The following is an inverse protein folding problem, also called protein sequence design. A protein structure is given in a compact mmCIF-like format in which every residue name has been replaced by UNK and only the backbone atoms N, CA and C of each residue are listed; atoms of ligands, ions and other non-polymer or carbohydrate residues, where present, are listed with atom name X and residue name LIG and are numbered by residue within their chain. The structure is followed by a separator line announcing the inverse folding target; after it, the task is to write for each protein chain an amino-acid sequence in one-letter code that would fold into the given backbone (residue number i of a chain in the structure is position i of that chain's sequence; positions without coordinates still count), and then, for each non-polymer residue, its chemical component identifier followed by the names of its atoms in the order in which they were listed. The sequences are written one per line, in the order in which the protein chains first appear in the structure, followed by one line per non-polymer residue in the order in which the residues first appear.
data_IF_301113149703
#
_entry.id   IF_301113149703
#
_cell.length_a   1.000
_cell.length_b   1.000
_cell.length_c   1.000
_cell.angle_alpha   90.00
_cell.angle_beta   90.00
_cell.angle_gamma   90.00
#
_symmetry.space_group_name_H-M   'P 1'
#
loop_
_entity.id
_entity.type
_entity.pdbx_description
1 polymer ?
#
# COMPACT_ATOMS: atom_id res chain seq x y z
N UNK A 1 -39.54 -41.47 -1.84
CA UNK A 1 -38.59 -41.17 -0.51
C UNK A 1 -37.29 -40.10 -1.36
N UNK A 2 -37.48 -38.98 -0.56
CA UNK A 2 -37.13 -37.52 -1.35
C UNK A 2 -35.66 -37.49 -1.18
N UNK A 3 -34.39 -37.41 -2.78
CA UNK A 3 -33.34 -37.31 -2.72
C UNK A 3 -33.54 -35.31 -2.66
N UNK A 4 -34.78 -34.91 -2.46
CA UNK A 4 -34.57 -33.62 -2.76
C UNK A 4 -34.01 -32.74 -1.47
N UNK A 5 -33.87 -33.25 -0.47
CA UNK A 5 -34.38 -33.23 0.73
C UNK A 5 -33.08 -32.33 1.34
N UNK A 6 -31.83 -33.33 1.44
CA UNK A 6 -30.40 -33.07 1.64
C UNK A 6 -29.91 -32.10 1.04
N UNK A 7 -30.18 -31.88 -0.62
CA UNK A 7 -29.44 -30.54 -1.15
C UNK A 7 -29.54 -29.31 -0.44
N UNK A 8 -31.05 -29.37 -0.21
CA UNK A 8 -32.09 -27.72 0.52
C UNK A 8 -30.77 -27.97 2.35
N UNK A 9 -30.81 -28.75 2.90
CA UNK A 9 -30.24 -29.12 4.24
C UNK A 9 -28.67 -28.61 4.32
N UNK A 10 -28.24 -29.11 3.31
CA UNK A 10 -26.53 -28.69 3.07
C UNK A 10 -26.46 -27.16 2.45
N UNK A 11 -27.49 -27.08 1.92
CA UNK A 11 -27.33 -25.08 1.22
C UNK A 11 -27.59 -24.11 2.73
N UNK A 12 -28.61 -24.63 3.56
CA UNK A 12 -28.72 -24.32 5.15
C UNK A 12 -27.64 -24.31 5.85
N UNK A 13 -27.45 -25.33 5.59
CA UNK A 13 -25.92 -25.49 6.96
C UNK A 13 -24.82 -24.85 6.29
N UNK A 14 -24.52 -24.76 4.82
CA UNK A 14 -23.50 -23.72 4.31
C UNK A 14 -23.70 -22.23 4.17
N UNK A 15 -25.09 -21.79 4.62
CA UNK A 15 -25.87 -19.89 4.58
C UNK A 15 -25.10 -20.12 5.90
N UNK A 16 -26.10 -20.83 7.16
CA UNK A 16 -25.52 -20.71 8.53
C UNK A 16 -23.81 -20.75 9.05
N UNK A 17 -23.38 -21.59 8.61
CA UNK A 17 -21.52 -21.61 8.13
C UNK A 17 -21.17 -19.89 7.41
N UNK A 18 -21.59 -19.23 6.87
CA UNK A 18 -21.52 -18.44 6.33
C UNK A 18 -22.11 -17.21 7.14
N UNK A 19 -22.71 -17.42 8.07
CA UNK A 19 -23.44 -16.23 8.55
C UNK A 19 -23.00 -16.38 9.73
N UNK A 20 -22.27 -17.03 10.39
CA UNK A 20 -21.37 -17.69 11.38
C UNK A 20 -19.88 -16.77 11.14
N UNK A 21 -19.33 -16.72 10.18
CA UNK A 21 -18.38 -16.29 9.88
C UNK A 21 -17.80 -15.20 11.15
N UNK A 22 -16.84 -15.42 11.94
CA UNK A 22 -16.67 -14.12 12.59
C UNK A 22 -16.21 -12.94 12.05
N UNK A 23 -16.27 -11.91 12.92
CA UNK A 23 -16.53 -10.16 12.06
C UNK A 23 -15.19 -9.83 11.39
N UNK A 24 -13.90 -10.47 11.79
CA UNK A 24 -12.87 -10.17 11.61
C UNK A 24 -12.20 -10.78 10.35
N UNK A 25 -12.94 -12.03 9.89
CA UNK A 25 -13.07 -12.49 8.58
C UNK A 25 -13.46 -11.52 7.63
N UNK A 26 -14.63 -11.45 7.73
CA UNK A 26 -15.26 -10.01 6.88
C UNK A 26 -14.88 -8.68 6.74
N UNK A 27 -14.06 -8.28 8.00
CA UNK A 27 -13.07 -7.33 7.84
C UNK A 27 -11.45 -7.20 7.40
N UNK A 28 -11.33 -8.61 7.61
CA UNK A 28 -10.04 -8.62 6.63
C UNK A 28 -10.56 -8.93 5.19
N UNK A 29 -11.75 -9.58 4.26
CA UNK A 29 -12.08 -9.86 3.39
C UNK A 29 -12.32 -8.22 2.79
N UNK A 30 -12.44 -7.77 3.16
CA UNK A 30 -13.83 -6.14 2.78
C UNK A 30 -12.40 -5.31 3.05
N UNK A 31 -11.44 -5.29 3.60
CA UNK A 31 -10.51 -4.09 3.93
C UNK A 31 -8.93 -4.55 3.49
N UNK A 32 -8.79 -5.90 2.85
CA UNK A 32 -7.56 -6.48 2.44
C UNK A 32 -6.48 -5.36 2.01
N UNK A 33 -6.62 -4.33 1.35
CA UNK A 33 -6.16 -3.45 0.78
C UNK A 33 -5.44 -2.41 1.96
N UNK A 34 -6.31 -2.34 2.81
CA UNK A 34 -5.79 -1.22 3.82
C UNK A 34 -4.41 -1.84 4.83
N UNK A 35 -5.17 -3.68 4.83
CA UNK A 35 -4.04 -4.10 6.20
C UNK A 35 -2.96 -4.33 5.13
N UNK A 36 -2.66 -4.29 3.26
CA UNK A 36 -1.48 -4.65 2.86
C UNK A 36 -0.97 -3.45 3.05
N UNK A 37 -1.40 -2.18 2.75
CA UNK A 37 -0.30 -1.01 2.69
C UNK A 37 -0.22 -1.03 4.07
N UNK A 38 -0.70 -1.39 5.13
CA UNK A 38 -0.46 -0.95 6.65
C UNK A 38 0.91 -1.83 6.95
N UNK A 39 0.93 -2.85 6.31
CA UNK A 39 1.92 -4.29 6.74
C UNK A 39 3.36 -3.37 5.80
N UNK A 40 3.06 -3.17 4.47
CA UNK A 40 4.15 -2.42 3.89
C UNK A 40 4.57 -1.54 4.23
N UNK A 41 3.82 -0.38 4.89
CA UNK A 41 4.42 0.97 5.92
C UNK A 41 5.27 0.54 6.89
N UNK A 42 4.76 -0.49 7.69
CA UNK A 42 5.30 -0.92 8.67
C UNK A 42 6.72 -2.18 8.00
N UNK A 43 6.73 -2.23 7.32
CA UNK A 43 8.17 -3.51 6.74
C UNK A 43 9.22 -2.18 6.70
N UNK A 44 8.82 -1.01 5.62
CA UNK A 44 9.28 0.18 4.77
C UNK A 44 10.17 0.53 6.54
N UNK A 45 9.42 1.28 7.50
CA UNK A 45 9.54 1.93 8.14
C UNK A 45 11.01 1.03 9.09
N UNK A 46 10.20 -0.72 9.71
CA UNK A 46 11.27 -1.37 10.01
C UNK A 46 12.87 -1.22 9.50
N UNK A 47 12.25 -1.68 8.13
CA UNK A 47 13.83 -1.42 7.51
C UNK A 47 15.10 -0.14 7.18
N UNK A 48 14.11 0.91 7.59
CA UNK A 48 14.89 2.13 7.95
C UNK A 48 15.29 2.62 9.38
N UNK A 49 14.59 1.90 10.40
CA UNK A 49 15.08 2.27 11.85
C UNK A 49 15.89 0.79 12.27
N UNK A 50 15.84 -0.31 11.49
CA UNK A 50 16.80 -1.93 12.14
C UNK A 50 17.90 -1.83 11.14
N UNK A 51 18.21 -1.15 10.08
CA UNK A 51 19.18 -1.74 9.22
C UNK A 51 20.03 -0.76 9.21
N UNK A 52 21.80 -1.40 9.62
CA UNK A 52 22.65 -0.54 9.76
C UNK A 52 23.78 -0.02 8.13
N UNK A 53 22.83 -0.95 7.51
CA UNK A 53 23.40 -0.10 6.58
C UNK A 53 22.55 0.28 5.21
N UNK A 54 23.45 1.49 5.08
CA UNK A 54 22.50 2.80 4.41
C UNK A 54 21.94 2.53 2.79
N UNK A 55 22.41 1.55 2.14
CA UNK A 55 21.78 0.96 0.83
C UNK A 55 19.85 0.30 1.34
N UNK A 56 19.96 -0.68 2.80
CA UNK A 56 18.54 -1.08 3.06
C UNK A 56 17.76 0.06 3.43
N UNK A 57 18.76 1.55 4.26
CA UNK A 57 17.83 2.35 4.20
C UNK A 57 17.35 2.93 3.68
N UNK A 58 17.83 3.29 2.52
CA UNK A 58 16.80 3.33 1.09
C UNK A 58 16.38 2.67 0.19
N UNK A 59 16.19 1.49 0.71
CA UNK A 59 15.21 0.32 -0.17
C UNK A 59 14.07 0.72 1.06
N UNK A 60 14.22 0.88 2.63
CA UNK A 60 12.93 0.84 3.31
C UNK A 60 12.61 2.00 2.92
N UNK A 61 12.86 3.27 2.71
CA UNK A 61 12.32 4.51 2.56
C UNK A 61 11.42 4.38 1.25
N UNK A 62 11.63 3.38 0.03
CA UNK A 62 11.29 3.57 -1.15
C UNK A 62 9.69 2.94 -0.42
N UNK A 63 10.05 1.75 0.54
CA UNK A 63 8.73 1.09 0.68
C UNK A 63 7.57 1.52 1.52
N UNK A 64 8.44 2.30 2.20
CA UNK A 64 7.41 3.16 3.40
C UNK A 64 6.89 4.12 2.06
N UNK A 65 7.19 4.73 1.23
CA UNK A 65 7.04 5.81 0.25
C UNK A 65 5.35 4.99 -0.82
N UNK A 66 5.85 3.89 -1.24
CA UNK A 66 5.12 3.03 -1.76
C UNK A 66 3.90 2.90 -1.18
N UNK A 67 3.63 2.65 0.31
CA UNK A 67 3.27 2.44 1.25
C UNK A 67 1.57 3.52 1.04
N UNK A 68 2.30 4.72 1.51
CA UNK A 68 1.65 6.31 1.48
C UNK A 68 0.93 6.52 0.13
N UNK A 69 1.48 5.75 -0.86
CA UNK A 69 0.80 6.12 -2.14
C UNK A 69 -0.04 5.52 -2.25
N UNK A 70 -0.41 3.63 -2.15
CA UNK A 70 -1.33 2.94 -2.12
C UNK A 70 -2.38 3.28 -0.98
N UNK A 71 -2.24 3.73 -0.16
CA UNK A 71 -3.15 4.73 1.24
C UNK A 71 -3.75 5.55 0.14
N UNK A 72 -3.30 6.75 -0.61
CA UNK A 72 -4.23 7.72 -1.40
C UNK A 72 -4.63 7.39 -2.25
N UNK A 73 -4.55 6.29 -3.15
CA UNK A 73 -4.98 5.75 -4.26
C UNK A 73 -6.26 4.69 -3.36
N UNK A 74 -5.73 3.88 -2.82
CA UNK A 74 -7.17 3.39 -2.14
C UNK A 74 -8.21 4.62 -1.51
N UNK A 75 -7.73 5.40 -1.35
CA UNK A 75 -8.62 6.28 -0.51
C UNK A 75 -9.63 7.09 -1.74
N UNK A 76 -8.87 6.99 -2.74
CA UNK A 76 -9.58 7.77 -3.98
C UNK A 76 -10.29 6.84 -4.57
N UNK A 77 -10.85 5.82 -4.35
CA UNK A 77 -11.87 4.64 -4.66
C UNK A 77 -12.68 4.73 -4.35
N UNK A 78 -14.27 5.31 -5.34
CA UNK A 78 -15.52 5.03 -4.37
C UNK A 78 -15.97 3.79 -4.91
N UNK A 79 -16.02 2.99 -3.41
CA UNK A 79 -16.84 1.76 -3.47
C UNK A 79 -18.56 1.88 -4.14
N UNK A 80 -18.79 0.84 -4.40
CA UNK A 80 -20.14 0.76 -5.07
C UNK A 80 -20.85 1.00 -4.24
N UNK A 81 -22.08 2.45 -4.50
CA UNK A 81 -23.31 3.07 -3.76
C UNK A 81 -24.03 2.26 -4.97
N UNK A 82 -25.42 2.40 -3.95
CA UNK A 82 -26.63 1.64 -4.72
C UNK A 82 -26.48 0.93 -5.94
N UNK A 83 -25.10 -0.39 -5.96
CA UNK A 83 -24.77 -1.44 -6.51
C UNK A 83 -24.16 -0.83 -8.15
N UNK A 84 -23.42 0.52 -8.50
CA UNK A 84 -23.20 0.49 -9.26
C UNK A 84 -21.84 1.21 -9.12
N UNK A 85 -20.60 0.32 -10.01
CA UNK A 85 -18.97 0.39 -9.28
C UNK A 85 -19.12 2.16 -9.66
N UNK A 86 -17.44 3.08 -8.74
CA UNK A 86 -17.50 4.69 -8.44
C UNK A 86 -16.33 4.34 -10.42
N UNK A 87 -17.22 5.36 -11.14
CA UNK A 87 -17.03 5.47 -12.22
C UNK A 87 -15.35 6.71 -12.77
N UNK A 88 -14.40 5.97 -13.67
CA UNK A 88 -13.85 7.12 -13.60
C UNK A 88 -14.44 8.74 -14.07
N UNK A 89 -13.48 9.81 -13.76
CA UNK A 89 -14.17 10.98 -13.82
C UNK A 89 -14.17 11.55 -14.96
N UNK A 90 -14.53 11.13 -16.25
CA UNK A 90 -14.92 11.31 -17.82
C UNK A 90 -16.49 12.04 -17.85
N UNK A 91 -16.72 13.09 -17.70
CA UNK A 91 -18.11 13.29 -18.18
C UNK A 91 -18.71 13.32 -19.48
N UNK A 92 -19.29 12.33 -19.84
CA UNK A 92 -20.11 12.63 -21.27
C UNK A 92 -20.68 13.49 -21.28
N UNK A 93 -20.85 14.14 -22.35
CA UNK A 93 -21.95 15.09 -22.97
C UNK A 93 -23.28 14.97 -22.29
N UNK A 94 -23.88 13.88 -22.04
CA UNK A 94 -24.97 13.74 -21.72
C UNK A 94 -25.14 13.19 -20.14
N UNK A 95 -24.28 13.22 -19.56
CA UNK A 95 -24.28 12.67 -18.58
C UNK A 95 -25.03 13.78 -17.52
N UNK A 96 -26.45 13.14 -16.45
CA UNK A 96 -27.05 13.97 -15.27
C UNK A 96 -25.87 14.05 -14.44
N UNK A 97 -25.83 15.13 -13.49
CA UNK A 97 -25.03 15.42 -12.51
C UNK A 97 -24.84 14.65 -11.33
N UNK A 98 -25.71 13.29 -11.34
CA UNK A 98 -25.26 12.39 -9.82
C UNK A 98 -24.86 11.56 -9.77
N UNK A 99 -23.79 10.59 -10.79
CA UNK A 99 -23.11 9.76 -10.50
C UNK A 99 -22.38 9.30 -9.61
N UNK A 100 -21.64 9.17 -8.91
CA UNK A 100 -20.39 8.66 -8.13
C UNK A 100 -19.00 8.48 -9.07
N UNK A 101 -18.61 9.73 -9.29
CA UNK A 101 -17.66 9.89 -9.59
C UNK A 101 -16.00 9.46 -8.54
N UNK A 102 -15.09 8.80 -8.89
CA UNK A 102 -13.89 8.54 -8.59
C UNK A 102 -12.98 9.96 -8.60
N UNK A 103 -12.65 10.63 -7.04
CA UNK A 103 -11.64 11.54 -7.11
C UNK A 103 -10.34 11.52 -7.62
N UNK A 104 -10.29 12.31 -8.78
CA UNK A 104 -8.87 12.10 -9.65
C UNK A 104 -7.74 13.04 -9.12
N UNK A 105 -7.82 13.55 -8.01
CA UNK A 105 -6.64 14.34 -7.46
C UNK A 105 -5.65 13.71 -6.58
N UNK A 106 -6.09 12.33 -6.00
CA UNK A 106 -4.64 11.65 -5.44
C UNK A 106 -3.92 10.84 -6.58
N UNK A 107 -4.60 10.94 -7.70
CA UNK A 107 -3.85 9.90 -8.69
C UNK A 107 -2.66 10.96 -9.27
N UNK A 108 -3.37 12.42 -9.52
CA UNK A 108 -2.33 13.43 -10.27
C UNK A 108 -1.12 13.54 -8.98
N UNK A 109 -1.73 13.82 -7.62
CA UNK A 109 -0.60 13.64 -6.54
C UNK A 109 0.15 12.60 -6.71
N UNK A 110 -0.08 11.29 -6.93
CA UNK A 110 0.59 10.47 -6.94
C UNK A 110 1.78 10.23 -8.16
N UNK A 111 1.68 10.47 -9.44
CA UNK A 111 2.20 10.72 -10.39
C UNK A 111 3.49 11.82 -10.31
N UNK A 112 3.00 13.09 -9.80
CA UNK A 112 4.10 13.50 -9.42
C UNK A 112 5.21 13.02 -8.32
N UNK A 113 4.30 12.45 -7.06
CA UNK A 113 5.23 11.95 -6.04
C UNK A 113 5.85 10.86 -6.51
N UNK A 114 5.53 10.24 -7.80
CA UNK A 114 6.63 9.31 -8.03
C UNK A 114 7.96 9.60 -8.93
N UNK A 115 7.78 10.80 -9.61
CA UNK A 115 8.80 11.56 -9.95
C UNK A 115 9.93 12.13 -8.87
N UNK A 116 9.02 12.78 -7.95
CA UNK A 116 10.29 13.82 -6.92
C UNK A 116 10.61 12.11 -6.05
N UNK A 117 10.06 11.08 -5.64
CA UNK A 117 10.21 9.41 -5.34
C UNK A 117 11.87 9.00 -5.81
N UNK A 118 11.52 9.20 -7.34
CA UNK A 118 12.79 8.85 -7.97
C UNK A 118 14.10 9.79 -7.85
N UNK A 119 14.04 10.92 -7.84
CA UNK A 119 14.76 11.48 -7.79
C UNK A 119 15.61 11.76 -6.68
N UNK A 120 14.75 11.83 -5.54
CA UNK A 120 15.05 11.76 -4.26
C UNK A 120 16.13 10.27 -3.91
N UNK A 121 15.30 8.98 -4.33
CA UNK A 121 16.05 7.71 -4.28
C UNK A 121 17.92 7.90 -5.46
N UNK A 122 17.93 8.37 -6.39
CA UNK A 122 18.55 8.70 -7.32
C UNK A 122 19.82 9.89 -6.38
N UNK A 123 19.35 10.92 -5.68
CA UNK A 123 20.63 11.60 -5.12
C UNK A 123 21.02 10.48 -3.71
N UNK A 124 20.09 9.82 -3.08
CA UNK A 124 20.22 9.33 -2.14
C UNK A 124 21.37 7.92 -2.33
N UNK A 125 21.12 7.63 -3.49
CA UNK A 125 22.27 6.25 -4.16
C UNK A 125 23.51 7.14 -4.79
N UNK A 126 23.45 7.91 -5.34
CA UNK A 126 24.95 8.91 -5.38
C UNK A 126 25.69 9.17 -4.22
N UNK A 127 24.90 9.77 -2.90
CA UNK A 127 25.36 10.41 -1.73
C UNK A 127 25.68 8.83 -1.11
N UNK A 128 25.21 7.87 -0.87
CA UNK A 128 26.15 6.36 -0.80
C UNK A 128 27.17 6.15 -1.27
N UNK A 129 27.28 6.38 -2.79
CA UNK A 129 28.62 5.95 -3.27
C UNK A 129 29.66 6.49 -2.89
N UNK A 130 29.34 7.99 -3.14
CA UNK A 130 30.36 8.96 -2.52
C UNK A 130 30.82 8.93 -1.29
N UNK A 131 29.98 8.29 -0.32
CA UNK A 131 30.31 7.92 1.58
C UNK A 131 31.45 6.77 1.13
N UNK A 132 30.73 5.70 0.21
CA UNK A 132 31.42 4.39 0.08
C UNK A 132 33.00 4.91 -0.61
N UNK A 133 33.00 5.73 -1.46
CA UNK A 133 34.39 5.98 -1.93
C UNK A 133 35.20 6.63 -1.31
N UNK A 134 34.99 6.93 -0.42
CA UNK A 134 35.75 7.88 1.02
C UNK A 134 35.43 7.36 2.28
N UNK A 135 34.73 6.53 2.69
CA UNK A 135 35.19 5.86 4.21
C UNK A 135 35.39 4.29 4.15
N UNK A 136 34.80 3.27 2.48
CA UNK A 136 35.22 2.40 2.32
C UNK A 136 34.39 1.44 2.38
N UNK A 137 33.00 1.87 3.24
CA UNK A 137 32.10 1.02 4.16
C UNK A 137 30.54 1.72 4.08
N UNK A 138 30.00 1.06 3.48
CA UNK A 138 28.10 1.72 4.43
C UNK A 138 27.73 1.36 5.31
N UNK A 139 28.12 0.33 6.09
CA UNK A 139 27.79 0.36 7.88
C UNK A 139 27.87 1.53 8.05
N UNK A 140 26.65 2.08 9.19
CA UNK A 140 26.56 3.00 9.68
C UNK A 140 27.28 3.31 11.13
N UNK A 141 27.26 1.80 11.80
CA UNK A 141 28.35 1.45 12.90
C UNK A 141 29.84 1.90 12.70
N UNK A 142 30.14 1.40 11.86
CA UNK A 142 31.64 1.51 11.54
C UNK A 142 31.80 3.37 11.35
N UNK A 143 30.92 3.31 10.12
CA UNK A 143 30.85 5.28 9.60
C UNK A 143 31.47 6.03 10.85
N UNK A 144 30.49 5.92 11.89
CA UNK A 144 30.76 6.72 13.31
C UNK A 144 31.92 6.33 14.14
N UNK A 145 32.17 5.23 14.49
CA UNK A 145 33.09 4.89 14.48
C UNK A 145 34.62 5.42 14.03
N UNK A 146 35.03 5.46 12.67
CA UNK A 146 35.96 6.15 11.65
C UNK A 146 35.60 7.67 12.08
N UNK A 147 34.79 8.22 11.96
CA UNK A 147 34.17 9.58 12.54
C UNK A 147 34.87 10.13 13.61
N UNK A 148 34.22 9.39 15.04
CA UNK A 148 34.79 9.58 16.07
C UNK A 148 36.26 9.59 16.68
N UNK A 149 37.44 9.08 15.29
CA UNK A 149 38.60 9.12 15.60
C UNK A 149 39.16 10.18 14.69
N UNK A 150 38.65 11.10 14.12
CA UNK A 150 38.97 11.71 13.24
C UNK A 150 39.13 13.26 14.39
#
# INVERSE_FOLDING_TARGET
MTMTDTSSETAGLLLESLATMPMWTELLTSQYTYLLFAIVLVIGLYMVVASSNLVKKIIGLNLFQTAIFLFFVSTAYVREVDGEAGQAPVIPEEAVAYEPYASPLPHVIVLTAIVVGVALTAVGLALVVRIYSEYGTLDEETLREVRSNE
#
